data_IF_422341598409
#
_entry.id   IF_422341598409
#
_cell.length_a   1.000
_cell.length_b   1.000
_cell.length_c   1.000
_cell.angle_alpha   90.00
_cell.angle_beta   90.00
_cell.angle_gamma   90.00
#
_symmetry.space_group_name_H-M   'P 1'
#
loop_
_entity.id
_entity.type
_entity.pdbx_description
1 polymer ?
#
# COMPACT_ATOMS: atom_id res chain seq x y z
N UNK A 1 11.43 -10.51 -21.39
CA UNK A 1 13.15 -9.85 -21.00
C UNK A 1 11.82 -8.24 -20.70
N UNK A 2 11.76 -8.25 -19.60
CA UNK A 2 11.03 -7.18 -18.79
C UNK A 2 11.33 -5.50 -18.84
N UNK A 3 11.43 -4.59 -19.75
CA UNK A 3 11.73 -3.10 -19.84
C UNK A 3 12.08 -2.74 -18.68
N UNK A 4 12.66 -1.70 -18.36
CA UNK A 4 13.64 -1.12 -17.45
C UNK A 4 12.05 -0.30 -17.24
N UNK A 5 11.12 0.52 -18.03
CA UNK A 5 9.68 0.80 -17.78
C UNK A 5 8.59 -0.22 -16.86
N UNK A 6 8.49 -1.28 -17.04
CA UNK A 6 7.84 -2.06 -16.22
C UNK A 6 8.43 -2.34 -14.87
N UNK A 7 9.71 -1.50 -14.28
CA UNK A 7 10.35 -1.63 -12.96
C UNK A 7 9.88 -0.10 -12.44
N UNK A 8 10.29 0.83 -13.23
CA UNK A 8 9.61 1.95 -12.70
C UNK A 8 8.57 2.13 -12.64
N UNK A 9 7.18 1.52 -12.88
CA UNK A 9 5.95 1.52 -12.37
C UNK A 9 6.12 1.34 -10.39
N UNK A 10 6.79 1.64 -9.68
CA UNK A 10 7.41 0.71 -8.39
C UNK A 10 6.96 2.07 -7.03
N UNK A 11 6.14 2.35 -6.71
CA UNK A 11 6.59 4.06 -6.02
C UNK A 11 6.58 2.89 -4.52
N UNK A 12 8.16 2.97 -4.62
CA UNK A 12 8.87 2.66 -3.26
C UNK A 12 9.47 4.19 -3.05
N UNK A 13 9.88 4.52 -2.27
CA UNK A 13 10.95 6.10 -1.26
C UNK A 13 12.42 5.24 -1.78
N UNK A 14 13.47 5.78 -1.77
CA UNK A 14 14.55 5.64 -1.76
C UNK A 14 15.08 6.70 -0.97
N UNK A 15 15.83 6.71 0.31
CA UNK A 15 16.65 8.22 0.66
C UNK A 15 17.97 8.31 0.23
N UNK A 16 18.50 9.69 0.64
CA UNK A 16 20.24 9.89 -0.01
C UNK A 16 21.04 9.13 0.37
N UNK A 17 21.01 8.18 1.41
CA UNK A 17 21.75 7.17 2.02
C UNK A 17 21.44 5.23 0.91
N UNK A 18 20.31 5.87 0.06
CA UNK A 18 20.12 4.89 -1.40
C UNK A 18 19.06 3.87 -0.36
N UNK A 19 18.82 3.76 1.45
CA UNK A 19 17.56 3.11 1.37
C UNK A 19 16.15 3.23 1.28
N UNK A 20 15.74 1.86 0.67
CA UNK A 20 14.56 1.67 0.29
C UNK A 20 13.16 1.48 1.22
N UNK A 21 12.33 2.17 1.07
CA UNK A 21 11.13 1.90 1.96
C UNK A 21 10.07 1.36 1.06
N UNK A 22 8.75 1.39 1.92
CA UNK A 22 7.42 0.71 1.42
C UNK A 22 6.54 1.34 0.77
N UNK A 23 6.93 2.65 0.77
CA UNK A 23 6.08 3.53 0.27
C UNK A 23 6.89 5.46 0.32
N UNK A 24 6.53 6.25 -0.02
CA UNK A 24 7.04 7.52 0.03
C UNK A 24 6.54 8.39 0.81
N UNK A 25 5.71 7.75 1.82
CA UNK A 25 4.95 8.41 3.60
C UNK A 25 5.34 7.48 4.37
N UNK A 26 6.47 6.80 4.43
CA UNK A 26 7.64 5.60 5.60
C UNK A 26 8.37 5.88 5.21
N UNK A 27 9.02 7.03 5.88
CA UNK A 27 10.72 7.37 6.17
C UNK A 27 10.93 6.79 7.54
N UNK A 28 10.30 5.87 8.33
CA UNK A 28 11.01 5.30 9.72
C UNK A 28 12.11 4.44 9.42
N UNK A 29 13.26 4.49 9.57
CA UNK A 29 14.82 3.04 9.69
C UNK A 29 14.13 1.95 9.86
N UNK A 30 12.91 1.86 10.82
CA UNK A 30 12.29 0.39 11.40
C UNK A 30 11.24 -0.14 10.09
N UNK A 31 11.31 0.46 8.92
CA UNK A 31 10.72 0.38 7.96
C UNK A 31 11.33 -0.20 6.45
N UNK A 32 12.96 0.12 6.58
CA UNK A 32 13.71 -0.07 6.16
C UNK A 32 13.54 -1.84 5.07
N UNK A 33 13.86 -1.75 3.62
CA UNK A 33 13.16 -3.12 3.05
C UNK A 33 14.65 -3.87 2.60
N UNK A 34 15.31 -2.85 1.76
CA UNK A 34 17.03 -3.23 2.14
C UNK A 34 17.30 -2.14 1.60
N UNK A 35 18.66 -1.88 1.10
CA UNK A 35 19.56 -0.71 0.39
C UNK A 35 19.63 -1.11 -1.15
N UNK A 36 20.30 0.26 -1.96
CA UNK A 36 19.69 -0.45 -3.41
C UNK A 36 21.40 -1.22 -3.71
N UNK A 37 22.14 -1.23 -3.07
CA UNK A 37 23.60 -1.70 -3.08
C UNK A 37 23.29 -3.42 -2.78
N UNK A 38 22.54 -3.54 -2.37
CA UNK A 38 22.11 -5.07 -1.75
C UNK A 38 22.14 -6.37 -2.99
N UNK A 39 22.74 -6.92 -3.23
CA UNK A 39 22.44 -8.18 -4.61
C UNK A 39 21.54 -8.47 -4.54
N UNK A 40 20.27 -9.09 -3.31
CA UNK A 40 19.17 -9.38 -3.44
C UNK A 40 17.95 -8.35 -3.27
N UNK A 41 18.63 -6.85 -3.78
CA UNK A 41 17.27 -5.37 -3.05
C UNK A 41 16.48 -5.76 -3.83
N UNK A 42 16.23 -6.07 -5.62
CA UNK A 42 15.12 -6.32 -6.04
C UNK A 42 13.97 -7.35 -5.30
N UNK A 43 14.63 -8.27 -5.43
CA UNK A 43 13.98 -9.54 -4.56
C UNK A 43 13.39 -8.83 -3.47
N UNK A 44 14.18 -8.55 -2.59
CA UNK A 44 13.40 -7.82 -1.35
C UNK A 44 12.43 -6.98 -1.23
N UNK A 45 12.41 -5.71 -2.46
CA UNK A 45 11.11 -5.31 -2.43
C UNK A 45 10.08 -5.73 -2.83
N UNK A 46 10.30 -7.03 -4.27
CA UNK A 46 9.20 -7.63 -4.87
C UNK A 46 8.63 -8.50 -3.54
N UNK A 47 9.12 -9.27 -2.78
CA UNK A 47 8.84 -9.74 -1.60
C UNK A 47 8.23 -8.76 -0.84
N UNK A 48 8.65 -7.99 0.02
CA UNK A 48 7.83 -7.23 0.69
C UNK A 48 6.79 -6.60 0.50
N UNK A 49 6.38 -6.28 -1.02
CA UNK A 49 5.15 -5.53 -1.76
C UNK A 49 4.18 -6.69 -1.76
N UNK A 50 4.80 -8.24 -2.44
CA UNK A 50 3.62 -9.27 -1.51
C UNK A 50 3.23 -9.17 -0.40
N UNK A 51 3.84 -9.40 0.29
CA UNK A 51 3.78 -9.33 2.15
C UNK A 51 2.93 -8.08 2.10
N UNK A 52 3.07 -6.78 2.00
CA UNK A 52 1.98 -6.10 2.39
C UNK A 52 0.83 -6.19 1.66
N UNK A 53 0.61 -6.57 0.57
CA UNK A 53 -0.74 -6.64 -0.22
C UNK A 53 -1.43 -7.86 0.10
N UNK A 54 -1.02 -9.18 0.46
CA UNK A 54 -1.39 -10.05 1.11
C UNK A 54 -2.04 -9.92 2.54
N UNK A 55 -1.07 -9.23 3.52
CA UNK A 55 -1.13 -9.58 4.86
C UNK A 55 -1.34 -8.57 5.50
N UNK A 56 -0.90 -7.07 4.87
CA UNK A 56 -1.36 -5.73 5.74
C UNK A 56 -2.23 -4.99 5.07
N UNK A 57 -2.92 -5.14 3.99
CA UNK A 57 -3.74 -4.29 3.42
C UNK A 57 -5.09 -5.15 3.87
N UNK A 58 -5.73 -4.70 2.80
CA UNK A 58 -7.68 -5.16 3.05
C UNK A 58 -8.00 -6.61 3.25
N UNK A 59 -7.26 -8.03 3.17
CA UNK A 59 -7.18 -9.14 3.66
C UNK A 59 -7.16 -9.48 5.15
N UNK A 60 -6.40 -8.70 6.05
CA UNK A 60 -5.81 -9.04 7.24
C UNK A 60 -7.24 -7.75 8.42
N UNK A 61 -7.37 -6.73 7.86
CA UNK A 61 -8.00 -5.77 8.32
C UNK A 61 -9.15 -6.24 8.86
N UNK A 62 -9.45 -6.30 10.17
CA UNK A 62 -10.29 -6.83 10.85
C UNK A 62 -11.77 -5.99 10.71
N UNK A 63 -11.59 -4.36 10.64
CA UNK A 63 -12.75 -3.96 10.01
C UNK A 63 -13.11 -3.48 8.65
N UNK A 64 -12.05 -4.41 7.95
CA UNK A 64 -12.51 -4.65 6.19
C UNK A 64 -12.90 -6.02 5.99
N UNK A 65 -13.34 -6.95 7.11
CA UNK A 65 -13.46 -8.59 6.76
C UNK A 65 -15.12 -8.25 6.60
N UNK A 66 -15.97 -7.71 6.52
CA UNK A 66 -17.50 -7.40 6.48
C UNK A 66 -17.71 -6.56 5.78
N UNK A 67 -16.60 -5.56 4.96
CA UNK A 67 -17.05 -4.46 3.97
C UNK A 67 -17.28 -4.55 2.72
N UNK A 68 -17.82 -4.39 1.96
CA UNK A 68 -18.31 -4.52 0.97
C UNK A 68 -17.67 -4.04 -0.47
N UNK A 69 -17.07 -3.19 -0.02
CA UNK A 69 -16.00 -2.35 -1.06
C UNK A 69 -14.47 -2.05 -0.80
N UNK A 70 -14.66 -3.01 0.64
CA UNK A 70 -12.91 -3.26 0.69
C UNK A 70 -12.28 -2.95 -0.05
N UNK A 71 -12.31 -3.74 -1.62
CA UNK A 71 -11.54 -4.29 -2.87
C UNK A 71 -11.41 -2.59 -3.75
N UNK A 72 -12.14 -1.45 -3.42
CA UNK A 72 -12.41 -0.68 -4.24
C UNK A 72 -11.41 0.07 -3.71
N UNK A 73 -11.46 0.37 -2.42
CA UNK A 73 -10.70 1.36 -1.36
C UNK A 73 -9.69 0.65 -1.05
N UNK A 74 -9.46 -1.08 -1.52
CA UNK A 74 -7.88 -0.97 -1.08
C UNK A 74 -7.49 -1.39 0.37
N UNK A 75 -8.16 -1.44 1.08
CA UNK A 75 -8.21 -0.88 2.98
C UNK A 75 -7.88 0.09 3.38
N UNK A 76 -7.40 1.30 2.56
CA UNK A 76 -7.05 2.46 2.49
C UNK A 76 -5.80 2.51 2.50
N UNK A 77 -5.08 3.56 3.34
CA UNK A 77 -3.39 4.25 3.30
C UNK A 77 -2.87 3.83 4.78
N UNK A 78 -1.77 2.71 4.53
CA UNK A 78 -1.19 2.28 5.84
C UNK A 78 -0.78 3.12 6.71
N UNK A 79 0.36 3.89 5.56
CA UNK A 79 0.76 4.81 6.39
C UNK A 79 0.09 5.64 7.20
N UNK A 80 -1.18 6.36 6.83
CA UNK A 80 -2.01 7.21 7.41
C UNK A 80 -2.62 6.32 9.07
N UNK A 81 -2.81 5.29 9.28
CA UNK A 81 -2.97 4.18 9.85
C UNK A 81 -2.58 4.56 11.58
N UNK A 82 -3.56 5.18 11.90
CA UNK A 82 -2.83 5.62 13.21
C UNK A 82 -3.54 4.67 14.49
N UNK A 83 -3.09 4.41 15.36
CA UNK A 83 -3.58 3.09 16.31
C UNK A 83 -4.22 1.60 15.62
N UNK A 84 -3.65 1.72 14.93
CA UNK A 84 -4.62 0.52 13.79
C UNK A 84 -5.47 0.63 13.15
N UNK A 85 -6.47 2.14 13.43
CA UNK A 85 -7.82 2.62 12.80
C UNK A 85 -7.40 2.73 11.61
N UNK A 86 -8.71 2.12 10.38
CA UNK A 86 -8.29 2.63 9.12
C UNK A 86 -8.60 3.99 8.91
N UNK A 87 -7.37 4.84 7.99
CA UNK A 87 -8.11 6.04 7.22
C UNK A 87 -10.26 6.40 6.45
N UNK A 88 -10.27 6.80 8.23
CA UNK A 88 -11.92 6.78 7.71
C UNK A 88 -12.23 7.67 6.39
N UNK A 89 -11.53 8.50 6.20
CA UNK A 89 -11.55 9.46 4.95
C UNK A 89 -12.00 8.63 3.53
N UNK A 90 -10.93 7.67 3.32
CA UNK A 90 -11.23 6.91 1.90
C UNK A 90 -12.44 6.19 2.78
N UNK A 91 -12.99 5.55 3.47
CA UNK A 91 -14.02 4.65 3.31
C UNK A 91 -15.27 5.55 3.15
N UNK A 92 -15.16 6.42 3.63
CA UNK A 92 -16.55 7.26 3.77
C UNK A 92 -17.04 8.05 2.20
N UNK A 93 -15.97 8.41 1.41
CA UNK A 93 -15.62 8.86 -0.11
C UNK A 93 -16.02 7.36 -0.69
N UNK A 94 -15.53 6.40 -0.53
CA UNK A 94 -15.99 5.40 -1.09
C UNK A 94 -17.45 4.48 -0.99
N UNK A 95 -18.33 4.99 0.22
CA UNK A 95 -19.52 4.67 0.30
C UNK A 95 -20.39 5.79 -0.39
N UNK A 96 -19.82 7.23 -0.44
CA UNK A 96 -20.73 8.21 -1.10
C UNK A 96 -20.62 7.69 -3.00
N UNK A 97 -19.66 7.47 -3.05
CA UNK A 97 -19.12 7.16 -4.57
C UNK A 97 -20.43 6.31 -4.92
N UNK A 98 -20.78 5.01 -4.39
CA UNK A 98 -21.40 4.17 -4.66
C UNK A 98 -22.73 3.97 -4.31
N UNK A 99 -23.27 4.95 -3.83
CA UNK A 99 -24.65 5.34 -3.41
C UNK A 99 -25.40 6.98 -4.55
N UNK A 100 -24.06 7.79 -4.60
CA UNK A 100 -24.46 8.27 -6.03
C UNK A 100 -24.72 7.73 -7.51
N UNK A 101 -23.91 6.47 -7.47
CA UNK A 101 -23.77 5.90 -8.49
C UNK A 101 -25.09 4.97 -8.68
N UNK A 102 -25.75 4.32 -7.71
CA UNK A 102 -26.63 3.14 -7.40
C UNK A 102 -27.96 4.78 -7.32
N UNK A 103 -28.15 5.85 -7.34
CA UNK A 103 -29.25 6.71 -7.84
C UNK A 103 -29.54 7.42 -8.80
N UNK A 104 -28.35 7.05 -9.60
CA UNK A 104 -28.32 7.44 -11.60
C UNK A 104 -28.68 5.76 -12.06
N UNK A 105 -29.48 4.89 -11.79
CA UNK A 105 -30.04 3.44 -12.13
C UNK A 105 -31.57 3.58 -12.19
#
# INVERSE_FOLDING_TARGET
>A
MNTLEEYLKHVNRIDYLSNVYPCVKEENLEKIITNIYEDKAIEKIIWNRKHIIEYQLVKDKKDCKKCGIKYFCGGGCRAEEHDNKICNFNCEYFKFALWLWSEQQ
#
